data_IF_061401896592
#
_entry.id   IF_061401896592
#
_cell.length_a   1.000
_cell.length_b   1.000
_cell.length_c   1.000
_cell.angle_alpha   90.00
_cell.angle_beta   90.00
_cell.angle_gamma   90.00
#
_symmetry.space_group_name_H-M   'P 1'
#
loop_
_entity.id
_entity.type
_entity.pdbx_description
1 polymer ?
#
# COMPACT_ATOMS: atom_id res chain seq x y z
N UNK A 1 -14.82 -18.55 30.64
CA UNK A 1 -15.79 -18.97 29.67
C UNK A 1 -16.29 -17.96 28.67
N UNK A 2 -15.87 -16.80 28.01
CA UNK A 2 -16.64 -16.01 27.11
C UNK A 2 -16.14 -16.37 25.60
N UNK A 3 -16.85 -17.32 25.09
CA UNK A 3 -16.05 -17.37 24.18
C UNK A 3 -17.27 -15.82 23.07
N UNK A 4 -16.41 -15.12 23.08
CA UNK A 4 -17.13 -13.87 21.93
C UNK A 4 -17.16 -14.98 20.46
N UNK A 5 -18.56 -15.37 20.35
CA UNK A 5 -18.42 -15.58 18.69
C UNK A 5 -18.03 -14.32 18.00
N UNK A 6 -16.40 -14.55 17.44
CA UNK A 6 -16.14 -13.68 16.45
C UNK A 6 -17.45 -14.47 15.18
N UNK A 7 -18.13 -13.10 14.81
CA UNK A 7 -18.71 -13.35 13.64
C UNK A 7 -17.51 -13.21 12.73
N UNK A 8 -17.51 -14.25 11.45
CA UNK A 8 -16.64 -14.30 10.91
C UNK A 8 -17.34 -12.97 10.24
N UNK A 9 -16.61 -11.94 9.37
CA UNK A 9 -17.20 -11.15 8.48
C UNK A 9 -16.66 -11.70 6.91
N UNK A 10 -17.66 -11.96 6.12
CA UNK A 10 -17.15 -12.90 4.88
C UNK A 10 -16.10 -11.57 4.04
N UNK A 11 -14.72 -12.56 4.55
CA UNK A 11 -13.53 -12.00 3.70
C UNK A 11 -13.85 -12.06 1.93
N UNK A 12 -13.67 -11.14 1.62
CA UNK A 12 -13.83 -11.18 -0.34
C UNK A 12 -12.62 -11.89 -0.69
N UNK A 13 -13.24 -13.27 -1.22
CA UNK A 13 -12.09 -14.04 -1.69
C UNK A 13 -12.12 -13.82 -3.22
N UNK A 14 -13.28 -13.44 -4.24
CA UNK A 14 -13.45 -13.38 -5.77
C UNK A 14 -13.48 -11.85 -6.24
N UNK A 15 -13.92 -11.34 -7.16
CA UNK A 15 -14.47 -10.62 -7.98
C UNK A 15 -15.83 -9.97 -7.82
N UNK A 16 -16.44 -10.82 -7.40
CA UNK A 16 -18.25 -10.08 -7.45
C UNK A 16 -17.91 -9.74 -5.56
N UNK A 17 -17.20 -10.33 -4.87
CA UNK A 17 -17.36 -10.05 -3.40
C UNK A 17 -16.25 -8.97 -2.82
N UNK A 18 -15.21 -8.66 -4.09
CA UNK A 18 -14.73 -7.03 -3.58
C UNK A 18 -15.27 -5.84 -4.16
N UNK A 19 -16.28 -6.22 -4.96
CA UNK A 19 -17.25 -5.26 -5.88
C UNK A 19 -17.94 -5.19 -4.67
N UNK A 20 -18.96 -5.82 -4.21
CA UNK A 20 -19.61 -5.92 -3.22
C UNK A 20 -19.32 -5.02 -2.09
N UNK A 21 -17.95 -5.59 -1.64
CA UNK A 21 -17.00 -4.65 -0.63
C UNK A 21 -16.75 -3.18 -0.72
N UNK A 22 -16.20 -2.71 -1.86
CA UNK A 22 -16.13 -1.75 -2.61
C UNK A 22 -17.65 -0.97 -2.83
N UNK A 23 -18.82 -1.35 -3.24
CA UNK A 23 -20.05 -0.78 -2.82
C UNK A 23 -20.55 -0.28 -1.88
N UNK A 24 -20.33 -1.05 -0.41
CA UNK A 24 -20.83 -0.71 0.70
C UNK A 24 -20.10 -0.27 1.89
N UNK A 25 -18.78 0.72 1.19
CA UNK A 25 -18.08 1.10 1.41
C UNK A 25 -18.90 2.63 2.18
N UNK A 26 -18.65 3.55 2.99
CA UNK A 26 -19.44 4.43 2.80
C UNK A 26 -19.69 5.80 2.52
N UNK A 27 -20.34 6.33 1.97
CA UNK A 27 -20.63 7.33 0.98
C UNK A 27 -20.07 8.45 1.29
N UNK A 28 -19.77 8.79 2.39
CA UNK A 28 -19.89 9.86 3.84
C UNK A 28 -18.46 11.16 3.20
N UNK A 29 -19.42 12.25 2.95
CA UNK A 29 -18.19 13.53 3.20
C UNK A 29 -17.56 13.96 3.94
N UNK A 30 -17.64 13.50 5.18
CA UNK A 30 -17.22 13.88 6.47
C UNK A 30 -15.50 12.99 6.69
N UNK A 31 -15.33 11.95 5.97
CA UNK A 31 -14.23 11.49 6.29
C UNK A 31 -13.61 10.51 5.28
N UNK A 32 -12.87 10.57 4.56
CA UNK A 32 -12.60 9.44 3.52
C UNK A 32 -11.83 8.30 4.14
N UNK A 33 -12.20 7.21 4.32
CA UNK A 33 -11.15 5.92 4.80
C UNK A 33 -9.90 5.72 4.35
N UNK A 34 -8.67 5.63 5.22
CA UNK A 34 -7.46 5.33 4.65
C UNK A 34 -7.27 4.22 4.36
N UNK A 35 -6.75 3.60 3.36
CA UNK A 35 -6.30 2.39 2.72
C UNK A 35 -4.79 1.84 2.29
N UNK A 36 -5.14 0.45 3.33
CA UNK A 36 -3.87 -0.27 3.28
C UNK A 36 -3.85 -0.67 1.46
N UNK A 37 -3.39 -1.24 0.43
CA UNK A 37 -3.59 -1.78 -0.60
C UNK A 37 -1.82 -2.50 -1.21
N UNK A 38 -2.56 -4.04 -1.41
CA UNK A 38 -0.96 -4.62 -1.91
C UNK A 38 -0.73 -3.55 -3.74
N UNK A 39 0.29 -3.27 -3.53
CA UNK A 39 0.90 -2.45 -4.98
C UNK A 39 1.54 -3.63 -5.95
N UNK A 40 1.65 -5.00 -5.67
CA UNK A 40 2.09 -6.22 -6.73
C UNK A 40 3.66 -5.54 -6.86
N UNK A 41 3.63 -5.41 -8.44
CA UNK A 41 4.97 -5.58 -8.88
C UNK A 41 5.40 -4.86 -9.95
N UNK A 42 6.60 -4.94 -10.84
CA UNK A 42 6.29 -4.06 -12.47
C UNK A 42 5.55 -5.22 -13.33
N UNK A 43 5.56 -6.49 -12.91
CA UNK A 43 4.95 -7.60 -13.83
C UNK A 43 3.20 -6.53 -14.27
N UNK A 44 2.81 -6.31 -13.34
CA UNK A 44 1.54 -5.78 -13.34
C UNK A 44 0.94 -5.24 -14.48
N UNK A 45 1.87 -4.47 -15.19
CA UNK A 45 2.16 -3.70 -16.67
C UNK A 45 2.26 -4.14 -17.55
N UNK A 46 3.11 -5.37 -17.50
CA UNK A 46 3.74 -5.58 -18.68
C UNK A 46 3.14 -7.21 -18.93
N UNK A 47 3.54 -7.44 -20.10
CA UNK A 47 2.67 -8.76 -20.57
C UNK A 47 3.66 -9.83 -20.53
N UNK A 48 5.09 -9.66 -21.18
CA UNK A 48 5.96 -10.13 -20.64
C UNK A 48 6.56 -10.29 -19.06
N UNK A 49 7.06 -11.62 -18.55
CA UNK A 49 7.84 -11.50 -17.34
C UNK A 49 9.43 -11.49 -17.73
N UNK A 50 10.12 -11.05 -16.38
CA UNK A 50 11.52 -11.24 -16.65
C UNK A 50 12.17 -12.50 -17.61
N UNK A 51 12.97 -11.97 -17.67
CA UNK A 51 13.51 -13.64 -18.47
C UNK A 51 14.24 -14.45 -17.74
N UNK A 52 14.78 -14.07 -16.52
CA UNK A 52 14.92 -15.25 -15.73
C UNK A 52 13.68 -16.18 -14.90
N UNK A 53 12.62 -15.54 -14.46
CA UNK A 53 11.22 -15.73 -14.29
C UNK A 53 10.61 -16.92 -15.40
N UNK A 54 10.97 -16.65 -16.49
CA UNK A 54 10.41 -16.66 -17.52
C UNK A 54 11.33 -18.30 -17.60
N UNK A 55 12.57 -18.11 -17.11
CA UNK A 55 13.28 -19.44 -17.20
C UNK A 55 13.29 -20.46 -16.69
N UNK A 56 12.74 -20.22 -15.29
CA UNK A 56 12.38 -20.74 -14.16
C UNK A 56 11.14 -21.61 -13.95
N UNK A 57 10.12 -21.99 -15.17
CA UNK A 57 8.69 -22.01 -15.38
C UNK A 57 7.69 -22.09 -14.80
N UNK A 58 7.85 -20.90 -13.68
CA UNK A 58 6.83 -19.95 -12.85
C UNK A 58 5.60 -19.56 -13.76
N UNK A 59 4.67 -20.17 -14.35
CA UNK A 59 3.71 -19.75 -14.86
C UNK A 59 2.56 -19.04 -14.49
N UNK A 60 2.67 -19.82 -13.04
CA UNK A 60 1.57 -19.65 -11.59
C UNK A 60 1.83 -18.22 -11.06
N UNK A 61 2.86 -17.83 -11.33
CA UNK A 61 3.36 -16.39 -10.58
C UNK A 61 2.69 -15.23 -11.64
N UNK A 62 2.93 -15.63 -12.76
CA UNK A 62 2.36 -14.74 -14.05
C UNK A 62 0.99 -14.70 -14.08
N UNK A 63 0.50 -15.44 -13.59
CA UNK A 63 -1.45 -15.93 -14.00
C UNK A 63 -1.76 -15.11 -12.37
N UNK A 64 -1.05 -14.80 -11.45
CA UNK A 64 -1.49 -14.59 -10.06
C UNK A 64 -1.02 -13.07 -9.84
N UNK A 65 0.26 -12.82 -10.14
CA UNK A 65 0.86 -11.68 -9.77
C UNK A 65 0.80 -10.11 -11.04
N UNK A 66 0.51 -11.50 -12.67
CA UNK A 66 0.25 -10.73 -13.64
C UNK A 66 -0.72 -9.59 -14.05
N UNK A 67 -0.36 -9.01 -15.56
CA UNK A 67 -1.73 -8.33 -15.35
C UNK A 67 -2.90 -8.57 -15.77
N UNK A 68 -3.12 -9.74 -15.98
CA UNK A 68 -4.49 -10.41 -16.24
C UNK A 68 -4.92 -10.99 -14.79
N UNK A 69 -4.21 -10.95 -13.37
CA UNK A 69 -4.00 -11.43 -11.78
C UNK A 69 -4.81 -10.92 -11.29
N UNK A 70 -5.61 -11.17 -9.95
CA UNK A 70 -6.54 -11.07 -9.59
C UNK A 70 -6.26 -9.47 -8.69
N UNK A 71 -4.81 -9.16 -8.63
CA UNK A 71 -4.27 -7.99 -7.96
C UNK A 71 -4.60 -6.52 -9.33
N UNK A 72 -4.27 -6.88 -10.21
CA UNK A 72 -4.51 -6.06 -11.20
C UNK A 72 -5.93 -5.90 -11.81
N UNK A 73 -7.05 -6.55 -11.64
CA UNK A 73 -8.27 -6.68 -11.88
C UNK A 73 -9.03 -6.09 -10.54
N UNK A 74 -8.52 -6.27 -9.42
CA UNK A 74 -8.76 -5.58 -8.14
C UNK A 74 -8.44 -4.26 -8.46
N UNK A 75 -7.20 -3.79 -8.40
CA UNK A 75 -6.76 -2.35 -8.59
C UNK A 75 -8.20 -1.66 -9.88
N UNK A 76 -7.96 -2.30 -10.70
CA UNK A 76 -9.12 -1.68 -11.93
C UNK A 76 -10.50 -1.51 -11.45
N UNK A 77 -10.88 -2.23 -10.64
CA UNK A 77 -12.06 -1.94 -10.08
C UNK A 77 -11.93 -0.75 -9.10
N UNK A 78 -10.94 -1.06 -7.95
CA UNK A 78 -10.62 0.09 -7.00
C UNK A 78 -10.63 0.96 -6.92
N UNK A 79 -9.46 1.93 -7.79
CA UNK A 79 -9.56 3.53 -8.14
C UNK A 79 -10.59 3.77 -8.54
N UNK A 80 -11.57 3.52 -9.44
CA UNK A 80 -12.50 4.24 -10.16
C UNK A 80 -13.62 4.26 -8.90
N UNK A 81 -13.56 3.18 -8.03
CA UNK A 81 -14.73 3.22 -7.07
C UNK A 81 -14.43 4.46 -5.98
N UNK A 82 -13.05 3.92 -5.34
CA UNK A 82 -12.85 5.66 -4.77
C UNK A 82 -12.64 6.84 -5.47
N UNK A 83 -12.15 6.99 -6.27
CA UNK A 83 -12.97 8.37 -7.20
C UNK A 83 -14.34 8.65 -7.00
N UNK A 84 -15.44 7.55 -7.39
CA UNK A 84 -16.49 8.08 -7.55
C UNK A 84 -17.34 8.17 -6.21
N UNK A 85 -16.98 7.26 -5.12
CA UNK A 85 -17.40 7.89 -3.97
C UNK A 85 -16.84 8.71 -3.33
N UNK A 86 -15.70 9.44 -3.30
CA UNK A 86 -15.38 10.12 -2.44
C UNK A 86 -15.23 11.48 -3.43
N UNK A 87 -14.54 11.32 -4.83
CA UNK A 87 -14.18 12.84 -5.31
C UNK A 87 -13.04 13.82 -4.78
N UNK A 88 -11.79 12.76 -4.17
CA UNK A 88 -10.99 13.43 -3.57
C UNK A 88 -10.24 14.80 -4.13
N UNK A 89 -10.00 15.59 -3.55
CA UNK A 89 -9.37 16.93 -3.88
C UNK A 89 -7.40 16.47 -4.32
N UNK A 90 -7.13 15.15 -3.89
CA UNK A 90 -5.47 15.02 -4.08
C UNK A 90 -5.65 13.46 -2.79
N UNK A 91 -4.54 13.34 -3.25
CA UNK A 91 -4.15 11.84 -3.07
C UNK A 91 -2.72 11.86 -2.14
N UNK A 92 -2.55 11.43 -1.09
CA UNK A 92 -1.16 11.54 -0.38
C UNK A 92 -1.12 9.64 -0.20
N UNK A 93 0.20 9.96 -0.67
CA UNK A 93 0.48 8.23 -0.63
C UNK A 93 1.53 8.02 -0.15
N UNK A 94 2.46 6.86 0.71
CA UNK A 94 3.24 6.43 1.18
C UNK A 94 3.60 5.02 1.26
N UNK A 95 4.80 5.05 0.29
CA UNK A 95 5.21 3.63 -0.70
C UNK A 95 6.37 2.72 0.52
N UNK A 96 5.76 1.77 0.34
CA UNK A 96 7.06 0.26 1.13
C UNK A 96 8.49 0.76 0.21
N UNK A 97 8.43 1.59 -0.80
CA UNK A 97 10.13 1.49 -1.62
C UNK A 97 10.89 3.15 -1.45
N UNK A 98 9.59 3.64 0.01
CA UNK A 98 10.62 5.39 0.05
C UNK A 98 10.84 5.66 1.92
N UNK A 99 11.73 5.05 1.98
CA UNK A 99 12.34 5.21 3.50
C UNK A 99 13.18 6.28 3.73
N UNK A 100 12.49 6.89 5.30
CA UNK A 100 14.02 7.94 5.90
C UNK A 100 14.41 7.96 7.15
N UNK A 101 15.35 7.87 7.47
CA UNK A 101 15.38 8.06 8.88
C UNK A 101 15.27 9.24 10.03
N UNK A 102 14.77 9.72 10.74
CA UNK A 102 14.97 10.90 11.52
C UNK A 102 14.34 11.95 11.45
N UNK A 103 13.65 11.82 10.37
CA UNK A 103 12.83 12.80 9.38
C UNK A 103 12.13 12.48 8.41
N UNK A 104 10.97 13.06 7.98
CA UNK A 104 9.73 12.74 7.15
C UNK A 104 10.34 13.79 5.86
N UNK A 105 10.09 13.20 4.89
CA UNK A 105 10.68 13.65 3.44
C UNK A 105 9.14 13.79 2.54
N UNK A 106 8.43 15.09 2.39
CA UNK A 106 7.39 14.80 1.48
C UNK A 106 7.45 15.78 0.15
N UNK A 107 7.34 15.23 -1.15
CA UNK A 107 7.39 15.29 -2.31
C UNK A 107 6.76 16.68 -2.57
N UNK A 108 7.80 17.51 -3.11
CA UNK A 108 7.63 19.23 -3.78
C UNK A 108 8.08 18.82 -5.13
N UNK A 109 7.36 18.26 -6.00
CA UNK A 109 7.90 18.06 -7.93
C UNK A 109 7.39 19.29 -8.58
N UNK A 110 6.27 20.04 -8.21
CA UNK A 110 5.73 21.14 -8.71
C UNK A 110 4.85 19.84 -9.77
N UNK A 111 4.72 20.96 -11.36
CA UNK A 111 3.64 20.30 -12.32
C UNK A 111 3.30 19.00 -12.69
N UNK A 112 4.89 18.24 -12.61
CA UNK A 112 5.32 16.84 -13.20
C UNK A 112 5.96 16.00 -12.18
N UNK A 113 4.94 15.20 -11.43
CA UNK A 113 5.74 14.56 -10.66
C UNK A 113 6.84 13.29 -11.23
N UNK A 114 8.44 13.23 -11.48
CA UNK A 114 8.88 12.17 -12.29
C UNK A 114 8.52 11.21 -11.89
N UNK A 115 9.25 9.63 -12.15
CA UNK A 115 9.12 8.89 -12.08
C UNK A 115 10.45 8.05 -11.92
N UNK A 116 10.51 7.05 -11.19
CA UNK A 116 11.53 6.68 -11.17
C UNK A 116 11.76 4.74 -10.74
N UNK A 117 12.27 4.57 -11.95
CA UNK A 117 12.53 3.12 -12.17
C UNK A 117 12.82 2.01 -11.11
N UNK A 118 12.63 2.04 -9.66
CA UNK A 118 13.50 1.42 -8.48
C UNK A 118 13.33 -0.33 -8.94
N UNK A 119 13.84 -1.01 -9.78
CA UNK A 119 13.85 -2.28 -10.59
C UNK A 119 14.03 -2.36 -11.81
N UNK A 120 15.36 -3.47 -11.33
CA UNK A 120 15.83 -4.28 -12.48
C UNK A 120 15.50 -5.60 -13.60
N UNK A 121 15.97 -6.23 -14.29
CA UNK A 121 15.89 -7.77 -14.99
C UNK A 121 14.18 -7.65 -15.65
N UNK A 122 13.21 -6.46 -15.70
CA UNK A 122 12.27 -6.17 -16.41
C UNK A 122 12.31 -6.08 -18.07
N UNK A 123 11.77 -6.71 -18.66
CA UNK A 123 12.01 -5.94 -20.26
C UNK A 123 11.88 -5.17 -20.53
N UNK A 124 12.46 -4.46 -22.37
CA UNK A 124 12.31 -3.10 -22.22
C UNK A 124 10.90 -1.99 -21.76
N UNK A 125 9.84 -3.00 -22.25
CA UNK A 125 8.38 -1.91 -22.36
C UNK A 125 8.22 -1.90 -20.75
N UNK A 126 8.78 -2.41 -19.37
CA UNK A 126 8.44 -1.92 -18.69
C UNK A 126 8.96 -0.55 -17.75
N UNK A 127 10.05 -0.07 -18.48
CA UNK A 127 10.83 0.84 -18.61
C UNK A 127 10.69 2.11 -19.07
N UNK A 128 9.48 1.75 -20.38
CA UNK A 128 8.97 2.81 -21.01
C UNK A 128 7.17 3.45 -20.60
N UNK A 129 7.04 2.85 -19.37
CA UNK A 129 6.09 3.34 -18.33
C UNK A 129 5.84 4.45 -18.12
N UNK A 130 4.69 5.41 -18.78
CA UNK A 130 4.31 6.71 -18.28
C UNK A 130 3.73 6.50 -17.17
N UNK A 131 3.32 8.05 -16.20
CA UNK A 131 2.56 8.00 -15.72
C UNK A 131 2.37 9.93 -15.02
N UNK A 132 1.53 10.13 -15.87
CA UNK A 132 1.61 11.55 -15.77
C UNK A 132 0.49 11.84 -14.43
N UNK A 133 1.12 13.01 -13.43
CA UNK A 133 0.67 13.04 -12.20
C UNK A 133 1.13 14.57 -11.81
N UNK A 134 0.50 15.57 -11.09
CA UNK A 134 1.34 16.18 -10.62
C UNK A 134 1.34 16.36 -8.92
N UNK A 135 2.31 17.26 -8.48
CA UNK A 135 2.28 17.84 -6.59
C UNK A 135 1.20 18.53 -6.42
N UNK A 136 1.60 18.71 -5.49
CA UNK A 136 0.78 19.70 -4.29
C UNK A 136 1.58 20.63 -3.82
N UNK A 137 1.84 21.66 -3.95
CA UNK A 137 3.08 22.57 -2.62
C UNK A 137 2.07 22.57 -1.44
N UNK A 138 1.15 22.87 -1.80
CA UNK A 138 0.16 23.74 -0.15
C UNK A 138 0.20 22.45 0.81
N UNK A 139 -0.60 21.31 0.00
CA UNK A 139 -0.77 19.91 0.83
C UNK A 139 0.77 18.95 1.61
N UNK A 140 1.64 19.83 0.76
CA UNK A 140 3.13 19.39 0.70
C UNK A 140 3.51 20.11 1.82
N UNK A 141 3.61 21.27 1.56
CA UNK A 141 3.52 22.30 3.54
C UNK A 141 2.66 21.80 3.95
N UNK A 142 1.63 21.09 4.47
CA UNK A 142 0.09 21.22 5.17
C UNK A 142 0.65 19.60 6.13
N UNK A 143 1.36 19.02 5.09
CA UNK A 143 2.07 17.60 5.59
C UNK A 143 3.04 17.84 6.34
N UNK A 144 4.09 18.82 5.92
CA UNK A 144 5.34 19.15 7.35
C UNK A 144 5.01 19.58 8.22
N UNK A 145 3.67 20.66 8.40
CA UNK A 145 3.51 20.92 9.53
C UNK A 145 2.97 20.12 10.51
N UNK A 146 1.53 19.03 9.48
CA UNK A 146 1.21 18.08 10.43
C UNK A 146 2.16 17.47 11.43
N UNK A 147 3.20 16.94 10.70
CA UNK A 147 4.24 15.85 11.43
C UNK A 147 4.75 17.03 12.32
N UNK A 148 5.41 18.56 11.81
CA UNK A 148 5.78 19.19 13.04
C UNK A 148 5.32 19.30 14.20
N UNK A 149 3.93 19.72 14.40
CA UNK A 149 2.64 19.47 15.45
C UNK A 149 2.86 18.38 16.19
N UNK A 150 2.93 17.46 15.52
CA UNK A 150 3.04 16.05 16.05
C UNK A 150 4.69 15.86 16.47
N UNK A 151 5.41 16.92 16.71
CA UNK A 151 6.77 16.36 17.39
C UNK A 151 8.06 15.68 16.71
N UNK A 152 7.44 15.37 14.87
CA UNK A 152 8.54 15.31 14.41
C UNK A 152 8.59 16.18 13.26
N UNK A 153 10.37 15.32 12.92
CA UNK A 153 11.21 16.44 11.90
C UNK A 153 10.34 15.98 10.55
N UNK A 154 10.12 16.89 9.54
CA UNK A 154 9.46 16.60 8.30
C UNK A 154 10.34 18.23 7.68
N UNK A 155 10.36 17.66 6.31
CA UNK A 155 10.16 18.77 5.36
C UNK A 155 9.99 18.23 3.90
N UNK A 156 9.88 19.36 3.35
CA UNK A 156 9.88 19.26 1.20
C UNK A 156 10.97 18.59 0.71
N UNK A 157 11.11 17.95 -0.09
CA UNK A 157 11.92 17.14 -1.25
C UNK A 157 11.91 17.34 -2.56
N UNK A 158 11.90 18.34 -2.75
CA UNK A 158 12.31 19.27 -4.67
C UNK A 158 12.51 17.62 -5.68
N UNK A 159 12.28 17.30 -7.07
CA UNK A 159 13.12 16.92 -8.37
C UNK A 159 14.71 17.08 -8.06
N UNK A 160 15.12 17.68 -7.31
CA UNK A 160 16.58 18.19 -7.50
C UNK A 160 17.45 17.33 -6.52
N UNK A 161 16.71 16.72 -5.88
CA UNK A 161 17.34 16.00 -4.61
C UNK A 161 16.80 14.54 -4.70
N UNK A 162 18.22 13.52 -4.79
CA UNK A 162 17.66 12.37 -4.83
C UNK A 162 16.71 11.95 -3.70
N UNK A 163 15.69 11.02 -3.48
CA UNK A 163 15.25 10.31 -2.44
C UNK A 163 15.44 9.65 -1.26
N UNK A 164 17.35 9.91 -1.16
CA UNK A 164 18.01 9.27 -0.21
C UNK A 164 18.19 7.83 -0.93
N UNK A 165 19.28 6.68 0.24
CA UNK A 165 19.17 5.42 -0.07
C UNK A 165 17.60 4.84 0.33
N UNK A 166 16.81 4.74 -1.19
CA UNK A 166 15.44 3.72 -0.46
C UNK A 166 16.20 2.70 -0.22
N UNK A 167 15.37 1.63 0.51
CA UNK A 167 16.21 0.46 1.02
C UNK A 167 16.88 -0.65 0.07
N UNK A 168 16.56 -0.23 -1.09
CA UNK A 168 17.10 -0.97 -2.45
C UNK A 168 18.14 -0.50 -2.93
N UNK A 169 18.60 0.77 -2.92
CA UNK A 169 19.97 1.25 -3.60
C UNK A 169 19.53 1.57 -5.07
N UNK A 170 18.78 2.32 -4.84
CA UNK A 170 18.14 3.24 -6.33
C UNK A 170 18.52 4.54 -5.85
N UNK A 171 19.07 5.25 -6.69
CA UNK A 171 19.39 6.79 -6.35
C UNK A 171 18.28 7.70 -7.13
N UNK A 172 17.81 8.73 -6.66
CA UNK A 172 17.18 9.53 -7.65
C UNK A 172 15.44 10.27 -6.76
N UNK A 173 15.16 11.78 -7.56
CA UNK A 173 13.53 12.18 -7.12
C UNK A 173 12.38 10.91 -7.95
N UNK A 174 11.21 11.05 -7.38
CA UNK A 174 10.29 10.42 -8.42
C UNK A 174 9.48 9.11 -7.81
N UNK A 175 8.22 9.09 -8.02
CA UNK A 175 7.27 8.20 -7.64
C UNK A 175 7.96 6.58 -7.44
N UNK A 176 7.73 5.71 -7.11
CA UNK A 176 8.53 4.64 -7.42
C UNK A 176 7.74 3.36 -7.86
N UNK A 177 7.73 2.45 -8.24
CA UNK A 177 6.97 1.76 -9.28
C UNK A 177 5.61 0.93 -7.84
N UNK A 178 6.05 1.45 -6.47
CA UNK A 178 4.94 0.67 -5.65
C UNK A 178 3.66 1.84 -5.99
N UNK A 179 4.00 2.86 -6.52
CA UNK A 179 3.06 3.95 -6.50
C UNK A 179 2.59 4.24 -8.12
N UNK A 180 3.28 4.17 -9.09
CA UNK A 180 3.41 4.06 -10.61
C UNK A 180 2.27 3.22 -10.97
N UNK A 181 3.01 2.28 -11.17
CA UNK A 181 2.30 0.75 -11.66
C UNK A 181 0.87 0.51 -11.15
N UNK A 182 0.56 0.87 -10.00
CA UNK A 182 -0.29 0.22 -9.63
C UNK A 182 -1.61 1.82 -9.83
N UNK A 183 -0.88 2.55 -9.64
CA UNK A 183 -2.08 4.18 -10.27
C UNK A 183 -2.20 4.09 -11.67
N UNK A 184 -1.42 3.08 -12.65
CA UNK A 184 -2.04 3.28 -13.54
C UNK A 184 -3.29 2.24 -13.93
N UNK A 185 -2.66 1.58 -13.02
CA UNK A 185 -4.34 0.38 -13.07
C UNK A 185 -5.70 1.24 -12.69
N UNK A 186 -5.00 1.56 -11.44
CA UNK A 186 -6.61 2.13 -10.74
C UNK A 186 -7.11 3.55 -11.58
N UNK A 187 -6.28 4.80 -12.22
CA UNK A 187 -6.52 6.14 -12.41
C UNK A 187 -6.12 6.04 -13.80
N UNK A 188 -5.66 4.93 -14.52
CA UNK A 188 -5.16 5.46 -16.32
C UNK A 188 -3.71 6.04 -16.01
N UNK A 189 -3.28 6.49 -17.17
CA UNK A 189 -2.02 6.96 -17.69
C UNK A 189 -1.70 8.30 -17.46
N UNK A 190 -2.77 9.06 -16.94
CA UNK A 190 -3.10 10.35 -16.47
C UNK A 190 -4.02 10.17 -15.24
N UNK A 191 -3.30 11.09 -14.17
CA UNK A 191 -4.02 11.37 -13.41
C UNK A 191 -4.24 13.03 -12.55
N UNK A 192 -5.02 13.49 -13.37
CA UNK A 192 -5.32 15.10 -12.85
C UNK A 192 -5.55 15.64 -11.51
N UNK A 193 -5.43 14.86 -10.28
CA UNK A 193 -5.71 15.18 -9.28
C UNK A 193 -4.12 14.64 -8.66
N UNK A 194 -3.66 15.98 -7.60
CA UNK A 194 -2.68 15.97 -7.04
C UNK A 194 -2.09 14.69 -6.63
N UNK A 195 -0.95 14.06 -6.64
CA UNK A 195 -0.52 13.29 -5.61
C UNK A 195 0.87 13.63 -4.99
N UNK A 196 0.81 13.44 -3.78
CA UNK A 196 1.68 13.62 -2.84
C UNK A 196 2.34 12.55 -2.73
N UNK A 197 3.63 12.23 -2.73
CA UNK A 197 4.47 11.73 -1.85
C UNK A 197 4.89 11.30 -0.19
N UNK A 198 5.21 10.64 0.58
CA UNK A 198 5.76 10.59 1.72
C UNK A 198 6.59 9.33 2.16
N UNK A 199 7.75 9.76 3.01
CA UNK A 199 8.77 8.41 3.18
C UNK A 199 7.83 7.62 4.25
N UNK A 200 7.78 6.54 4.53
CA UNK A 200 7.93 5.52 5.55
C UNK A 200 8.99 5.35 6.21
N UNK A 201 8.60 5.17 8.00
CA UNK A 201 9.63 5.52 8.98
C UNK A 201 10.82 3.99 8.83
N UNK A 202 11.98 4.40 8.47
CA UNK A 202 12.97 3.67 7.97
C UNK A 202 13.75 2.43 9.40
N UNK A 203 13.25 3.03 10.39
CA UNK A 203 13.35 1.56 11.70
C UNK A 203 12.60 0.72 11.49
N UNK A 204 11.63 0.62 10.39
CA UNK A 204 10.27 -0.31 10.27
C UNK A 204 9.71 -0.73 11.41
N UNK A 205 9.57 -0.49 12.78
CA UNK A 205 9.24 -0.13 13.88
C UNK A 205 7.49 0.03 13.03
N UNK A 206 6.58 -1.18 13.91
CA UNK A 206 5.44 -0.97 13.27
C UNK A 206 4.47 0.11 14.09
N UNK A 207 5.19 0.35 15.20
CA UNK A 207 4.69 1.57 16.48
C UNK A 207 4.81 2.67 15.52
N UNK A 208 6.72 2.90 15.18
CA UNK A 208 6.90 4.36 14.27
C UNK A 208 5.91 4.24 13.19
N UNK A 209 5.45 3.61 11.91
CA UNK A 209 4.64 3.75 11.38
C UNK A 209 3.09 4.11 11.28
N UNK A 210 3.00 3.34 12.50
CA UNK A 210 1.67 3.00 12.69
C UNK A 210 1.55 4.99 13.60
N UNK A 211 2.13 5.76 14.42
CA UNK A 211 2.31 7.07 14.20
C UNK A 211 2.60 7.80 13.22
N UNK A 212 2.83 7.59 11.87
CA UNK A 212 2.76 8.35 11.07
C UNK A 212 1.51 8.23 10.37
N UNK A 213 0.66 7.73 10.34
CA UNK A 213 -0.45 7.18 9.93
C UNK A 213 -1.41 8.39 11.03
N UNK A 214 -1.25 8.30 12.14
CA UNK A 214 -1.94 9.13 13.14
C UNK A 214 -1.79 10.58 12.56
N UNK A 215 -0.57 11.22 12.29
CA UNK A 215 -0.25 12.33 12.07
C UNK A 215 -1.51 13.17 10.94
N UNK A 216 -1.34 12.05 9.76
CA UNK A 216 -2.62 12.41 8.61
C UNK A 216 -3.68 11.82 8.81
N UNK A 217 -4.07 11.23 9.84
CA UNK A 217 -5.63 11.23 10.17
C UNK A 217 -6.36 12.66 9.76
N UNK A 218 -6.29 13.77 10.04
CA UNK A 218 -6.98 15.25 9.82
C UNK A 218 -6.85 15.30 8.06
N UNK A 219 -6.55 14.43 7.80
CA UNK A 219 -6.36 14.80 6.02
C UNK A 219 -7.59 13.97 5.42
N UNK A 220 -8.31 13.49 6.00
CA UNK A 220 -9.12 12.71 5.77
C UNK A 220 -10.72 13.31 6.05
N UNK A 221 -10.82 13.89 6.57
CA UNK A 221 -11.48 14.95 6.81
C UNK A 221 -11.19 16.22 6.43
N UNK A 222 -10.06 16.76 4.99
CA UNK A 222 -10.17 17.69 4.19
C UNK A 222 -10.38 17.26 2.75
N UNK A 223 -10.94 15.81 2.68
CA UNK A 223 -11.21 15.21 1.13
C UNK A 223 -10.14 15.01 1.03
N UNK A 224 -8.86 14.14 1.23
CA UNK A 224 -7.85 13.90 0.89
C UNK A 224 -7.39 12.54 1.06
N UNK A 225 -7.54 11.58 -0.25
CA UNK A 225 -7.32 10.24 0.25
C UNK A 225 -6.25 9.70 -0.02
N UNK A 226 -5.54 9.32 1.35
CA UNK A 226 -4.54 8.47 1.99
C UNK A 226 -4.21 7.15 1.53
N UNK A 227 -3.71 7.02 0.65
CA UNK A 227 -2.86 5.12 0.41
C UNK A 227 -1.91 5.00 0.77
N UNK A 228 -1.61 3.78 1.40
CA UNK A 228 -0.35 3.39 1.84
C UNK A 228 0.12 1.90 1.06
N UNK A 229 0.89 1.97 0.27
CA UNK A 229 0.82 0.82 -0.87
C UNK A 229 1.89 -0.27 -0.22
N UNK A 230 2.07 -1.44 -0.19
CA UNK A 230 2.92 -2.45 0.41
C UNK A 230 2.98 -3.87 -0.09
N UNK A 231 3.23 -5.00 0.32
CA UNK A 231 2.84 -5.96 -0.44
C UNK A 231 2.61 -7.14 1.15
N UNK A 232 2.04 -7.27 2.05
CA UNK A 232 2.10 -8.09 3.09
C UNK A 232 3.17 -9.60 3.09
N UNK A 233 3.24 -10.20 2.09
CA UNK A 233 3.68 -11.44 1.70
C UNK A 233 4.61 -10.84 0.53
N UNK A 234 6.06 -10.95 0.98
CA UNK A 234 7.06 -10.50 -0.09
C UNK A 234 8.00 -10.83 -0.15
N UNK A 235 8.50 -11.69 0.08
CA UNK A 235 9.72 -12.94 -0.23
C UNK A 235 10.64 -12.81 -1.12
N UNK A 236 11.73 -12.05 -2.37
CA UNK A 236 11.82 -12.31 -3.49
C UNK A 236 13.03 -13.52 -3.20
N UNK A 237 13.08 -14.05 -1.81
CA UNK A 237 14.35 -15.16 -1.82
C UNK A 237 13.52 -16.56 -1.81
N UNK A 238 12.23 -16.49 -1.65
CA UNK A 238 11.62 -17.94 -1.85
C UNK A 238 9.80 -16.83 -2.63
N UNK A 239 9.90 -17.34 -3.60
CA UNK A 239 9.05 -16.73 -4.93
C UNK A 239 7.90 -18.27 -5.08
N UNK A 240 7.96 -19.08 -4.21
CA UNK A 240 6.48 -19.88 -4.00
C UNK A 240 5.63 -18.85 -2.94
N UNK A 241 6.48 -18.16 -2.06
CA UNK A 241 5.33 -17.48 -1.44
C UNK A 241 4.57 -16.22 -1.92
N UNK A 242 4.52 -16.36 -2.97
CA UNK A 242 3.83 -15.09 -3.93
C UNK A 242 2.57 -15.38 -4.56
N UNK A 243 2.14 -16.91 -4.58
CA UNK A 243 1.24 -17.69 -4.57
C UNK A 243 0.35 -18.47 -4.18
N UNK A 244 -1.12 -18.76 -4.21
CA UNK A 244 -1.34 -19.71 -3.08
C UNK A 244 -1.03 -21.20 -3.46
N UNK A 245 -1.16 -21.47 -4.65
CA UNK A 245 -0.82 -22.66 -5.12
C UNK A 245 0.59 -23.28 -4.82
N UNK A 246 1.64 -22.53 -4.73
CA UNK A 246 3.06 -22.96 -4.49
C UNK A 246 3.15 -22.70 -2.69
N UNK A 247 2.41 -21.74 -2.22
CA UNK A 247 2.77 -21.05 -0.79
C UNK A 247 3.02 -22.53 0.41
N UNK A 248 4.13 -22.77 0.91
CA UNK A 248 4.15 -23.26 2.10
C UNK A 248 2.76 -22.98 3.14
N UNK A 249 2.61 -23.92 4.32
CA UNK A 249 1.48 -23.47 4.98
C UNK A 249 1.77 -22.65 5.73
N UNK A 250 3.37 -22.33 6.19
CA UNK A 250 3.49 -21.43 7.01
C UNK A 250 3.08 -20.02 6.27
N UNK A 251 3.19 -20.04 5.19
CA UNK A 251 3.04 -18.20 4.18
C UNK A 251 1.23 -18.01 4.70
N UNK A 252 0.64 -19.32 4.36
CA UNK A 252 -0.99 -19.42 4.43
C UNK A 252 -1.48 -19.23 5.65
N UNK A 253 -0.69 -19.79 6.71
CA UNK A 253 -0.89 -19.59 8.18
C UNK A 253 -0.71 -17.90 8.54
N UNK A 254 0.63 -17.10 7.74
CA UNK A 254 0.89 -16.00 8.27
C UNK A 254 -0.72 -14.62 7.27
N UNK A 255 -0.76 -15.16 6.28
CA UNK A 255 -2.08 -14.62 5.57
C UNK A 255 -3.26 -14.51 6.61
N UNK A 256 -3.73 -15.65 7.20
CA UNK A 256 -4.68 -16.14 7.99
C UNK A 256 -4.68 -15.09 9.18
N UNK A 257 -3.55 -15.13 10.24
CA UNK A 257 -3.15 -14.07 10.99
C UNK A 257 -3.47 -12.54 10.91
N UNK A 258 -3.25 -11.90 9.60
CA UNK A 258 -3.08 -11.05 8.88
C UNK A 258 -4.46 -9.98 8.82
N UNK A 259 -5.61 -11.37 8.48
CA UNK A 259 -6.69 -11.25 8.18
C UNK A 259 -7.61 -11.63 9.58
N UNK A 260 -6.99 -12.05 10.51
CA UNK A 260 -7.78 -12.37 11.97
C UNK A 260 -7.94 -11.04 12.75
N UNK A 261 -6.40 -10.84 12.79
CA UNK A 261 -6.00 -9.41 13.57
C UNK A 261 -6.80 -8.39 13.10
N UNK A 262 -7.01 -7.99 11.35
CA UNK A 262 -7.73 -6.62 10.86
C UNK A 262 -9.44 -7.02 11.09
N UNK A 263 -9.98 -8.11 11.45
CA UNK A 263 -11.19 -8.43 12.04
C UNK A 263 -11.85 -8.15 13.30
N UNK A 264 -10.51 -8.01 14.43
CA UNK A 264 -10.76 -7.86 15.51
C UNK A 264 -11.75 -6.52 15.92
N UNK A 265 -13.00 -6.92 16.32
CA UNK A 265 -14.08 -5.37 16.49
C UNK A 265 -13.33 -4.18 17.46
N UNK A 266 -13.16 -4.75 18.30
CA UNK A 266 -12.00 -3.60 19.14
C UNK A 266 -11.22 -2.96 18.67
N UNK A 267 -11.32 -1.59 18.69
CA UNK A 267 -9.81 -0.80 18.30
C UNK A 267 -8.43 -1.33 19.02
N UNK A 268 -8.55 -1.21 20.14
CA UNK A 268 -7.65 -1.59 20.99
C UNK A 268 -7.02 -2.75 20.83
N UNK A 269 -7.82 -3.79 20.95
CA UNK A 269 -7.16 -5.18 20.72
C UNK A 269 -7.02 -5.52 19.00
N UNK A 270 -7.91 -4.94 18.32
CA UNK A 270 -7.61 -4.81 16.86
C UNK A 270 -5.81 -4.15 16.76
N UNK A 271 -5.54 -2.83 17.54
CA UNK A 271 -4.17 -2.50 17.53
C UNK A 271 -3.32 -3.40 17.95
N UNK A 272 -3.33 -4.14 18.81
CA UNK A 272 -2.58 -5.27 19.87
C UNK A 272 -2.28 -6.25 18.73
N UNK A 273 -3.43 -6.69 18.18
CA UNK A 273 -3.28 -8.16 17.12
C UNK A 273 -2.76 -7.60 16.01
N UNK A 274 -2.58 -6.37 15.47
CA UNK A 274 -1.80 -5.80 14.29
C UNK A 274 -0.46 -6.03 14.60
N UNK A 275 -0.13 -5.70 16.13
CA UNK A 275 1.24 -5.25 16.69
C UNK A 275 1.99 -6.03 17.12
N UNK A 276 1.55 -7.03 17.74
CA UNK A 276 1.54 -9.11 17.47
C UNK A 276 2.02 -9.92 16.11
N UNK A 277 1.63 -9.35 14.81
CA UNK A 277 1.85 -10.24 13.56
C UNK A 277 3.30 -10.04 13.41
N UNK A 278 4.50 -9.27 13.65
CA UNK A 278 5.89 -9.52 13.59
C UNK A 278 6.63 -10.91 14.12
N UNK A 279 5.36 -10.90 15.69
CA UNK A 279 5.83 -12.31 16.30
C UNK A 279 5.56 -13.77 15.34
N UNK A 280 4.88 -13.67 14.71
CA UNK A 280 4.18 -14.87 14.33
C UNK A 280 5.37 -15.59 13.79
N UNK A 281 5.20 -17.23 13.79
CA UNK A 281 6.53 -17.48 13.23
C UNK A 281 6.81 -17.79 11.74
N UNK A 282 5.25 -17.46 10.97
CA UNK A 282 5.67 -17.17 9.21
C UNK A 282 5.86 -15.71 9.19
N UNK A 283 6.26 -14.51 9.91
CA UNK A 283 6.62 -13.30 9.59
C UNK A 283 7.75 -13.27 8.61
N UNK A 284 8.67 -13.83 9.14
CA UNK A 284 10.51 -14.09 8.10
C UNK A 284 10.06 -15.06 7.15
N UNK A 285 9.28 -15.66 7.18
CA UNK A 285 8.79 -16.98 5.85
C UNK A 285 8.25 -16.08 4.85
N UNK A 286 7.32 -14.87 5.64
CA UNK A 286 6.80 -14.06 4.13
C UNK A 286 7.90 -12.54 4.10
N UNK A 287 8.15 -12.21 4.85
CA UNK A 287 9.05 -10.72 4.70
C UNK A 287 10.66 -10.96 5.82
N UNK A 288 11.22 -11.32 4.89
CA UNK A 288 12.81 -11.35 5.28
C UNK A 288 13.26 -9.69 5.40
N UNK A 289 12.88 -8.65 5.04
CA UNK A 289 12.61 -7.40 5.89
C UNK A 289 10.95 -6.68 5.70
N UNK A 290 10.93 -6.21 6.83
CA UNK A 290 9.76 -5.15 6.96
C UNK A 290 9.14 -3.81 6.22
N UNK A 291 9.98 -3.20 5.12
CA UNK A 291 9.29 -2.83 4.26
C UNK A 291 7.95 -2.49 3.72
N UNK A 292 8.00 -3.89 3.16
CA UNK A 292 6.28 -4.21 2.68
C UNK A 292 4.95 -4.18 3.29
N UNK A 293 5.48 -5.12 4.60
CA UNK A 293 4.62 -4.53 5.54
C UNK A 293 4.00 -3.55 6.19
N UNK A 294 5.25 -2.86 6.63
CA UNK A 294 4.64 -1.48 7.48
C UNK A 294 3.97 -0.02 7.01
N UNK A 295 3.65 -0.64 5.98
CA UNK A 295 2.60 0.58 5.24
C UNK A 295 1.54 0.15 5.94
N UNK A 296 0.74 -1.28 5.97
CA UNK A 296 -0.22 -1.56 6.60
C UNK A 296 -0.48 -0.66 8.01
N UNK A 297 0.51 -0.73 8.78
CA UNK A 297 0.42 -0.11 9.76
C UNK A 297 0.02 1.95 9.83
N UNK A 298 0.52 2.90 9.03
CA UNK A 298 0.14 3.66 8.32
C UNK A 298 -0.79 4.02 7.93
N UNK A 299 -1.64 2.75 7.28
CA UNK A 299 -3.34 2.76 7.15
C UNK A 299 -4.21 2.93 8.02
N UNK A 300 -3.59 2.37 8.82
CA UNK A 300 -4.55 1.29 10.22
C UNK A 300 -3.98 2.95 11.60
N UNK A 301 -2.97 3.53 11.55
CA UNK A 301 -2.96 4.57 12.30
C UNK A 301 -3.67 5.78 11.88
N UNK A 302 -4.13 6.27 9.97
CA UNK A 302 -4.86 7.03 9.82
C UNK A 302 -6.24 7.02 10.05
N UNK A 303 -6.61 6.32 10.73
CA UNK A 303 -7.82 5.66 11.45
C UNK A 303 -8.11 4.79 12.86
N UNK A 304 -7.25 4.76 13.94
CA UNK A 304 -6.97 4.04 14.45
C UNK A 304 -8.37 3.51 15.57
N UNK A 305 -9.35 4.23 15.86
CA UNK A 305 -10.37 4.29 16.69
C UNK A 305 -11.75 3.91 15.98
N UNK A 306 -11.68 3.75 14.80
CA UNK A 306 -13.02 3.55 13.74
C UNK A 306 -13.15 2.52 13.06
N UNK A 307 -13.78 1.70 12.36
CA UNK A 307 -14.23 0.25 11.86
C UNK A 307 -13.26 -0.45 10.68
N UNK A 308 -13.00 -1.47 10.43
CA UNK A 308 -11.78 -1.97 9.25
C UNK A 308 -13.05 -2.60 8.52
N UNK A 309 -12.94 -2.77 7.28
CA UNK A 309 -13.10 -3.48 6.20
C UNK A 309 -12.42 -3.98 5.31
N UNK A 310 -12.60 -5.19 5.18
CA UNK A 310 -11.33 -5.85 4.26
C UNK A 310 -12.52 -5.89 2.61
N UNK A 311 -11.67 -5.28 1.91
CA UNK A 311 -12.29 -5.30 0.46
C UNK A 311 -11.79 -6.02 -0.51
N UNK A 312 -10.66 -6.75 -0.07
CA UNK A 312 -9.86 -8.08 -0.65
C UNK A 312 -9.03 -8.75 0.31
N UNK A 313 -9.19 -9.93 0.04
CA UNK A 313 -8.69 -10.41 1.08
C UNK A 313 -8.07 -12.20 0.58
N UNK A 314 -8.05 -12.39 -0.44
CA UNK A 314 -7.08 -12.72 -1.36
C UNK A 314 -5.48 -12.84 -0.78
N UNK A 315 -5.05 -14.22 -1.45
CA UNK A 315 -3.49 -14.52 -0.46
C UNK A 315 -2.70 -13.89 -0.91
N UNK A 316 -1.98 -13.31 -0.19
CA UNK A 316 -0.41 -12.19 -0.22
C UNK A 316 -1.14 -10.47 -0.67
N UNK A 317 -2.54 -10.42 -1.17
CA UNK A 317 -2.60 -9.46 -2.06
C UNK A 317 -3.70 -8.47 -0.85
N UNK A 318 -3.98 -8.66 0.13
CA UNK A 318 -5.17 -8.01 0.72
C UNK A 318 -5.03 -6.26 0.62
N UNK A 319 -6.58 -6.00 0.47
CA UNK A 319 -6.61 -4.30 0.14
C UNK A 319 -7.96 -4.66 1.50
N UNK A 320 -7.41 -3.33 2.44
CA UNK A 320 -8.15 -2.98 3.92
C UNK A 320 -8.79 -1.47 3.49
N UNK A 321 -9.78 -1.12 4.04
CA UNK A 321 -10.21 -0.06 4.14
C UNK A 321 -10.52 0.34 5.79
N UNK A 322 -9.68 1.37 6.30
CA UNK A 322 -9.43 1.93 7.66
C UNK A 322 -10.22 3.09 8.00
N UNK A 323 -11.37 3.11 8.96
CA UNK A 323 -12.23 4.13 9.19
C UNK A 323 -13.21 4.17 8.66
N UNK A 324 -13.94 2.92 8.57
CA UNK A 324 -15.55 2.73 7.85
C UNK A 324 -16.68 2.73 8.60
#
# INVERSE_FOLDING_TARGET
MSSALTQNVDVPSNQAEWRAALESLPSTPQKIPAFFFAHGSPALAVAQMPARLRASGRSDFQQYQGPNGPLANFLRDFGPALLQKYSPKAIVVFSAHWETLGERLVTDYGEENPLLMDYYGFPQESYELKFKSRGDKQLAERLVTLYKEAGQLARTTSKLEPRGSDGRGFEGPGLDHGVFVPFRLMFGEELALPVVQVSIDSSLSPEANWKLGKVVEVLRGENVLVLAGGLPIHNLRDFSSFTPDTAQPIHHSFHKAILDALQVSNAQERKKAMLDLPQHPGFRACNPREEHFVPLYVAAGAAESENVKILNGLYGIPTVAFGV
#
